data_IF_474698395332
#
_entry.id   IF_474698395332
#
_cell.length_a   1.000
_cell.length_b   1.000
_cell.length_c   1.000
_cell.angle_alpha   90.00
_cell.angle_beta   90.00
_cell.angle_gamma   90.00
#
_symmetry.space_group_name_H-M   'P 1'
#
loop_
_entity.id
_entity.type
_entity.pdbx_description
1 polymer ?
#
# COMPACT_ATOMS: atom_id res chain seq x y z
N UNK A 1 -23.89 14.03 -32.05
CA UNK A 1 -24.48 12.90 -31.35
C UNK A 1 -23.75 11.76 -31.62
N UNK A 2 -23.75 10.74 -30.37
CA UNK A 2 -23.28 9.27 -29.72
C UNK A 2 -21.60 9.23 -30.24
N UNK A 3 -21.54 9.40 -28.93
CA UNK A 3 -19.93 7.93 -28.78
C UNK A 3 -20.50 6.68 -28.99
N UNK A 4 -19.10 5.88 -29.12
CA UNK A 4 -19.71 4.25 -29.38
C UNK A 4 -19.29 4.26 -27.53
N UNK A 5 -20.27 3.22 -27.33
CA UNK A 5 -20.44 2.66 -25.56
C UNK A 5 -19.42 1.20 -25.77
N UNK A 6 -18.00 1.89 -25.22
CA UNK A 6 -17.55 0.42 -24.82
C UNK A 6 -17.96 0.04 -23.80
N UNK A 7 -18.61 -1.52 -24.58
CA UNK A 7 -19.00 -2.61 -23.20
C UNK A 7 -18.04 -3.04 -22.02
N UNK A 8 -18.32 -2.79 -20.90
CA UNK A 8 -17.11 -3.05 -19.88
C UNK A 8 -17.98 -4.62 -20.13
N UNK A 9 -17.04 -5.88 -20.56
CA UNK A 9 -16.93 -7.50 -19.98
C UNK A 9 -16.76 -7.40 -18.62
N UNK A 10 -17.31 -7.16 -18.11
CA UNK A 10 -17.25 -7.48 -16.77
C UNK A 10 -16.65 -9.44 -16.69
N UNK A 11 -15.68 -9.92 -16.35
CA UNK A 11 -15.35 -10.91 -16.42
C UNK A 11 -15.99 -11.42 -15.22
N UNK A 12 -16.63 -12.97 -15.45
CA UNK A 12 -17.52 -13.48 -14.74
C UNK A 12 -16.17 -14.26 -13.01
N UNK A 13 -16.43 -13.14 -12.26
CA UNK A 13 -15.03 -13.87 -11.22
C UNK A 13 -15.70 -15.19 -10.91
N UNK A 14 -14.37 -16.31 -11.37
CA UNK A 14 -14.79 -17.66 -11.05
C UNK A 14 -14.14 -18.29 -9.78
N UNK A 15 -15.17 -17.98 -8.60
CA UNK A 15 -14.57 -18.72 -7.18
C UNK A 15 -14.29 -19.80 -7.30
N UNK A 16 -13.33 -19.95 -6.39
CA UNK A 16 -12.80 -21.58 -6.36
C UNK A 16 -13.27 -22.36 -4.66
N UNK A 17 -13.53 -23.87 -5.02
CA UNK A 17 -14.51 -24.21 -3.69
C UNK A 17 -13.36 -24.72 -3.13
N UNK A 18 -13.51 -23.83 -1.76
CA UNK A 18 -12.31 -23.67 -0.55
C UNK A 18 -12.62 -25.16 0.39
N UNK A 19 -13.42 -26.26 0.06
CA UNK A 19 -12.44 -27.28 0.57
C UNK A 19 -11.60 -28.08 0.29
N UNK A 20 -10.79 -28.47 0.80
CA UNK A 20 -9.19 -29.07 0.84
C UNK A 20 -9.48 -29.92 -0.42
N UNK A 21 -8.50 -30.13 -1.16
CA UNK A 21 -8.55 -30.97 -2.26
C UNK A 21 -9.85 -31.15 -3.35
N UNK A 22 -10.43 -29.98 -3.60
CA UNK A 22 -11.83 -29.59 -4.30
C UNK A 22 -11.42 -29.29 -5.58
N UNK A 23 -10.61 -27.83 -5.71
CA UNK A 23 -10.25 -26.91 -6.55
C UNK A 23 -11.82 -26.85 -7.60
N UNK A 24 -12.82 -27.56 -7.75
CA UNK A 24 -13.81 -27.00 -8.50
C UNK A 24 -14.65 -25.64 -8.52
N UNK A 25 -15.00 -24.93 -9.48
CA UNK A 25 -15.42 -23.80 -9.23
C UNK A 25 -16.94 -23.55 -7.91
N UNK A 26 -17.11 -23.02 -7.84
CA UNK A 26 -18.11 -22.51 -6.25
C UNK A 26 -18.66 -21.45 -6.53
N UNK A 27 -20.21 -21.52 -6.79
CA UNK A 27 -21.49 -20.47 -6.65
C UNK A 27 -21.84 -20.29 -4.82
N UNK A 28 -22.13 -21.32 -3.96
CA UNK A 28 -22.81 -21.26 -3.05
C UNK A 28 -21.68 -20.74 -1.38
N UNK A 29 -22.73 -20.33 -0.81
CA UNK A 29 -21.97 -19.33 0.20
C UNK A 29 -22.57 -19.64 1.60
N UNK A 30 -21.77 -19.53 2.86
CA UNK A 30 -22.40 -19.85 4.18
C UNK A 30 -22.94 -18.53 4.56
N UNK A 31 -24.29 -19.05 5.10
CA UNK A 31 -25.57 -17.90 5.31
C UNK A 31 -24.52 -17.19 6.72
N UNK A 32 -23.81 -17.75 7.58
CA UNK A 32 -22.92 -17.00 8.61
C UNK A 32 -22.18 -16.61 8.06
N UNK A 33 -21.13 -16.52 7.18
CA UNK A 33 -19.98 -15.67 6.77
C UNK A 33 -20.42 -14.53 5.59
N UNK A 34 -21.86 -14.84 5.17
CA UNK A 34 -22.75 -13.29 4.83
C UNK A 34 -23.26 -12.64 5.74
N UNK A 35 -23.54 -12.34 6.90
CA UNK A 35 -23.77 -11.73 7.86
C UNK A 35 -22.71 -11.34 8.45
N UNK A 36 -21.41 -11.84 8.23
CA UNK A 36 -20.52 -11.22 9.32
C UNK A 36 -19.55 -10.77 8.40
N UNK A 37 -19.66 -10.45 6.97
CA UNK A 37 -19.51 -9.89 6.18
C UNK A 37 -17.87 -10.51 5.27
N UNK A 38 -17.54 -11.92 5.84
CA UNK A 38 -16.54 -12.70 5.54
C UNK A 38 -16.36 -12.54 4.04
N UNK A 39 -15.65 -12.51 3.13
CA UNK A 39 -15.48 -12.15 1.93
C UNK A 39 -14.70 -14.10 0.92
N UNK A 40 -14.62 -14.39 0.20
CA UNK A 40 -14.14 -15.73 -0.30
C UNK A 40 -14.36 -16.53 0.10
N UNK A 41 -15.30 -17.13 0.84
CA UNK A 41 -15.75 -18.55 1.08
C UNK A 41 -16.89 -19.12 -0.15
N UNK A 42 -16.56 -20.24 -0.70
CA UNK A 42 -17.03 -20.63 -1.55
C UNK A 42 -17.22 -22.17 -1.62
N UNK A 43 -18.14 -22.46 -1.72
CA UNK A 43 -18.45 -23.80 -2.06
C UNK A 43 -18.98 -24.46 -3.49
N UNK A 44 -18.52 -25.73 -3.96
CA UNK A 44 -19.14 -25.90 -5.15
C UNK A 44 -20.67 -27.09 -4.99
N UNK A 45 -20.73 -27.43 -3.71
CA UNK A 45 -21.67 -27.99 -3.54
C UNK A 45 -22.31 -28.66 -1.67
N UNK A 46 -23.12 -28.48 -1.41
CA UNK A 46 -23.60 -28.55 -0.17
C UNK A 46 -22.70 -29.99 0.26
N UNK A 47 -21.82 -31.08 -0.52
CA UNK A 47 -21.48 -31.79 0.16
C UNK A 47 -20.00 -31.27 0.65
N UNK A 48 -19.35 -30.56 0.00
CA UNK A 48 -18.14 -29.75 0.02
C UNK A 48 -18.22 -29.03 1.29
N UNK A 49 -19.43 -28.05 1.41
CA UNK A 49 -19.98 -27.14 2.80
C UNK A 49 -20.10 -27.93 4.06
N UNK A 50 -20.51 -29.56 3.87
CA UNK A 50 -20.54 -30.25 5.49
C UNK A 50 -19.14 -30.58 5.47
N UNK A 51 -18.72 -31.47 4.55
CA UNK A 51 -16.59 -31.79 4.81
C UNK A 51 -16.29 -30.74 5.29
N UNK A 52 -16.10 -29.66 4.97
CA UNK A 52 -15.02 -29.05 5.27
C UNK A 52 -15.92 -27.51 6.34
N UNK A 53 -17.36 -28.35 7.06
CA UNK A 53 -17.69 -27.72 8.38
C UNK A 53 -17.49 -27.30 9.54
N UNK A 54 -16.38 -28.45 10.15
CA UNK A 54 -15.71 -28.91 11.38
C UNK A 54 -14.74 -27.95 11.48
N UNK A 55 -13.87 -27.40 10.34
CA UNK A 55 -12.84 -26.23 10.49
C UNK A 55 -13.39 -25.06 10.12
N UNK A 56 -14.38 -24.70 8.97
CA UNK A 56 -14.99 -23.90 8.30
C UNK A 56 -15.88 -22.84 9.60
N UNK A 57 -16.66 -23.56 10.86
CA UNK A 57 -16.91 -23.06 11.74
C UNK A 57 -16.02 -22.65 12.60
N UNK A 58 -14.94 -22.33 12.63
CA UNK A 58 -13.44 -21.94 13.38
C UNK A 58 -13.63 -20.23 13.11
N UNK A 59 -13.88 -20.22 11.79
CA UNK A 59 -14.02 -18.78 10.76
C UNK A 59 -14.46 -17.77 11.92
N UNK A 60 -15.66 -18.32 12.07
CA UNK A 60 -16.88 -17.46 12.45
C UNK A 60 -16.68 -17.10 14.09
N UNK A 61 -15.57 -17.72 15.15
CA UNK A 61 -15.46 -17.67 16.40
C UNK A 61 -14.55 -16.67 16.27
N UNK A 62 -13.48 -16.90 14.89
CA UNK A 62 -12.40 -15.54 15.21
C UNK A 62 -12.75 -14.40 14.38
N UNK A 63 -13.61 -14.33 13.89
CA UNK A 63 -14.55 -12.94 13.13
C UNK A 63 -15.18 -12.77 14.13
N UNK A 64 -15.67 -13.43 14.92
CA UNK A 64 -16.15 -12.72 16.14
C UNK A 64 -15.49 -12.17 16.97
N UNK A 65 -14.52 -12.23 17.56
CA UNK A 65 -13.33 -11.80 18.66
C UNK A 65 -12.14 -10.75 17.86
N UNK A 66 -12.38 -10.19 16.73
CA UNK A 66 -11.83 -9.40 16.01
C UNK A 66 -12.62 -8.78 14.69
N UNK A 67 -13.64 -7.45 15.73
CA UNK A 67 -14.21 -6.71 13.93
C UNK A 67 -14.05 -6.06 13.34
N UNK A 68 -13.14 -5.91 13.63
CA UNK A 68 -11.89 -5.07 12.04
C UNK A 68 -11.31 -5.71 11.67
N UNK A 69 -11.67 -6.20 10.58
CA UNK A 69 -10.59 -6.18 9.20
C UNK A 69 -9.86 -7.23 8.95
N UNK A 70 -8.88 -7.85 10.11
CA UNK A 70 -7.71 -8.82 9.76
C UNK A 70 -8.22 -10.19 10.00
N UNK A 71 -8.96 -10.90 9.01
CA UNK A 71 -8.72 -12.14 8.85
C UNK A 71 -8.87 -12.98 7.60
N UNK A 72 -7.64 -12.27 6.84
CA UNK A 72 -7.00 -14.03 6.28
C UNK A 72 -7.02 -14.74 6.79
N UNK A 73 -7.60 -15.90 7.24
CA UNK A 73 -7.53 -17.41 7.58
C UNK A 73 -6.12 -17.49 6.88
N UNK A 74 -5.07 -17.81 7.07
CA UNK A 74 -4.02 -18.49 6.62
C UNK A 74 -4.20 -19.98 7.57
N UNK A 75 -4.04 -20.95 6.07
CA UNK A 75 -3.64 -22.57 6.15
C UNK A 75 -2.40 -22.49 5.80
N UNK A 76 -1.44 -23.59 6.01
CA UNK A 76 -0.01 -23.30 5.61
C UNK A 76 0.51 -21.96 4.85
N UNK A 77 0.47 -20.48 5.38
CA UNK A 77 0.85 -19.73 5.25
C UNK A 77 0.46 -19.10 3.58
N UNK A 78 -0.71 -19.37 3.21
CA UNK A 78 -1.88 -19.04 2.06
C UNK A 78 -3.02 -18.45 2.45
N UNK A 79 -2.99 -17.21 2.16
CA UNK A 79 -4.40 -16.42 2.43
C UNK A 79 -5.24 -17.16 1.50
N UNK A 80 -6.43 -17.73 2.24
CA UNK A 80 -7.60 -18.67 1.96
C UNK A 80 -8.44 -17.73 1.48
N UNK A 81 -8.68 -16.50 1.65
CA UNK A 81 -10.07 -15.54 1.58
C UNK A 81 -9.33 -13.97 1.82
N UNK A 82 -9.25 -13.89 0.70
CA UNK A 82 -9.16 -12.11 0.32
C UNK A 82 -10.57 -11.55 1.11
N UNK A 83 -9.82 -10.89 2.24
CA UNK A 83 -10.49 -9.77 2.74
C UNK A 83 -11.29 -8.60 2.11
N UNK A 84 -11.09 -7.77 1.45
CA UNK A 84 -10.78 -6.64 0.13
C UNK A 84 -10.16 -6.83 -1.26
N UNK A 85 -10.57 -6.14 -2.12
CA UNK A 85 -10.02 -5.84 -3.59
C UNK A 85 -8.60 -5.82 -3.36
N UNK A 86 -8.02 -5.76 -2.09
CA UNK A 86 -6.64 -5.45 -2.17
C UNK A 86 -5.99 -7.15 -2.10
N UNK A 87 -6.53 -8.09 -1.53
CA UNK A 87 -5.87 -9.12 -1.19
C UNK A 87 -6.33 -9.94 -2.72
N UNK A 88 -7.02 -9.59 -3.70
CA UNK A 88 -6.71 -10.15 -5.10
C UNK A 88 -5.46 -9.79 -5.90
N UNK A 89 -4.60 -8.21 -5.74
CA UNK A 89 -3.79 -7.82 -6.41
C UNK A 89 -2.51 -8.72 -5.73
N UNK A 90 -2.70 -9.40 -5.08
CA UNK A 90 -1.41 -10.37 -4.01
C UNK A 90 -2.35 -11.88 -4.48
N UNK A 91 -3.30 -12.02 -5.22
CA UNK A 91 -3.61 -13.54 -5.90
C UNK A 91 -2.58 -14.67 -6.05
N UNK A 92 -2.11 -15.39 -5.29
CA UNK A 92 -1.26 -16.79 -5.47
C UNK A 92 0.08 -15.78 -5.00
N UNK A 93 0.20 -14.43 -4.49
CA UNK A 93 1.60 -14.34 -3.79
C UNK A 93 1.61 -15.24 -2.41
N UNK A 94 3.03 -15.89 -2.38
CA UNK A 94 3.21 -16.09 -1.27
C UNK A 94 3.92 -14.97 -0.09
N UNK A 95 3.73 -14.94 1.05
CA UNK A 95 4.29 -13.64 2.05
C UNK A 95 5.33 -14.35 2.58
N UNK A 96 6.37 -13.76 2.89
CA UNK A 96 7.60 -14.47 3.70
C UNK A 96 7.70 -14.46 4.99
N UNK A 97 6.61 -13.56 5.58
CA UNK A 97 6.50 -13.07 6.84
C UNK A 97 4.88 -13.04 7.58
N UNK A 98 4.54 -12.36 8.71
CA UNK A 98 3.36 -12.09 8.91
C UNK A 98 2.84 -11.15 8.51
N UNK A 99 2.77 -9.66 8.20
CA UNK A 99 2.59 -8.99 7.80
C UNK A 99 2.13 -8.86 6.23
N UNK A 100 1.13 -7.69 6.24
CA UNK A 100 0.45 -7.75 5.13
C UNK A 100 0.48 -6.40 4.43
N UNK A 101 -0.21 -5.78 3.83
CA UNK A 101 -0.59 -4.66 2.80
C UNK A 101 -2.18 -4.74 3.52
N UNK A 102 -2.55 -3.55 4.03
CA UNK A 102 -3.93 -2.82 4.11
C UNK A 102 -4.12 -1.97 3.27
N UNK A 103 -5.37 -1.34 3.16
CA UNK A 103 -6.09 -0.34 2.01
C UNK A 103 -5.53 0.90 2.37
N UNK A 104 -5.01 1.06 1.04
CA UNK A 104 -4.42 2.85 0.56
C UNK A 104 -5.64 3.60 0.83
N UNK A 105 -4.96 5.00 1.32
CA UNK A 105 -5.71 6.52 0.81
C UNK A 105 -5.86 6.86 -0.52
N UNK A 106 -6.63 7.48 -1.34
CA UNK A 106 -6.03 7.98 -2.48
C UNK A 106 -4.90 8.89 -2.58
N UNK A 107 -4.04 9.65 -3.86
CA UNK A 107 -3.58 10.31 -3.77
C UNK A 107 -3.51 11.78 -2.99
N UNK A 108 -2.35 12.17 -2.12
CA UNK A 108 -2.83 13.76 -1.49
C UNK A 108 -2.01 14.61 -2.61
N UNK A 109 -2.69 16.13 -2.75
CA UNK A 109 -2.48 16.39 -3.65
C UNK A 109 -1.65 17.63 -3.22
N UNK A 110 -0.55 17.86 -4.00
CA UNK A 110 0.19 19.15 -4.17
C UNK A 110 0.18 20.13 -5.02
N UNK A 111 -0.25 21.53 -3.83
CA UNK A 111 -0.71 22.49 -4.42
C UNK A 111 -0.06 23.47 -5.81
N UNK A 112 -0.41 23.95 -6.89
CA UNK A 112 -0.15 24.09 -8.12
C UNK A 112 1.18 25.23 -8.02
N UNK A 113 1.74 25.89 -7.13
CA UNK A 113 2.80 26.88 -6.93
C UNK A 113 4.42 26.38 -6.55
N UNK A 114 3.69 24.87 -5.45
CA UNK A 114 5.33 24.28 -5.54
C UNK A 114 5.78 23.46 -6.73
N UNK A 115 7.11 23.82 -6.92
CA UNK A 115 7.84 23.57 -7.88
C UNK A 115 7.69 21.62 -8.09
N UNK A 116 7.77 21.26 -9.28
CA UNK A 116 7.23 19.76 -9.46
C UNK A 116 8.34 19.09 -9.83
N UNK A 117 9.54 18.06 -9.97
CA UNK A 117 9.96 17.35 -10.67
C UNK A 117 9.51 16.84 -11.96
N UNK A 118 9.98 16.53 -13.11
CA UNK A 118 10.12 16.31 -14.42
C UNK A 118 8.89 14.71 -14.47
N UNK A 119 8.84 14.08 -13.15
CA UNK A 119 8.08 12.36 -13.35
C UNK A 119 6.60 13.30 -12.31
N UNK A 120 6.77 14.55 -11.92
CA UNK A 120 4.99 14.62 -11.17
C UNK A 120 4.13 13.94 -11.56
N UNK A 121 3.99 14.46 -13.11
CA UNK A 121 2.74 14.30 -13.29
C UNK A 121 2.32 12.71 -14.23
N UNK A 122 3.57 12.33 -14.90
CA UNK A 122 3.57 11.26 -15.72
C UNK A 122 4.22 10.19 -14.69
N UNK A 123 4.80 9.88 -13.48
CA UNK A 123 5.05 8.98 -12.91
C UNK A 123 6.82 8.48 -14.04
N UNK A 124 7.34 9.43 -14.98
CA UNK A 124 8.21 9.00 -15.55
C UNK A 124 9.61 9.72 -15.67
N UNK A 125 10.14 9.80 -14.85
CA UNK A 125 11.48 10.30 -14.78
C UNK A 125 12.79 10.23 -15.90
N UNK A 126 12.54 11.45 -16.94
CA UNK A 126 13.01 11.48 -17.95
C UNK A 126 14.30 11.71 -17.41
N UNK A 127 14.62 12.96 -17.09
CA UNK A 127 16.19 12.94 -16.76
C UNK A 127 17.43 12.39 -16.37
N UNK A 128 16.28 10.92 -15.20
CA UNK A 128 16.99 10.19 -14.75
C UNK A 128 17.57 8.92 -15.96
N UNK A 129 16.20 8.97 -16.53
CA UNK A 129 16.71 7.96 -17.70
C UNK A 129 17.40 8.30 -18.84
N UNK A 130 17.51 9.18 -19.40
CA UNK A 130 18.46 10.21 -19.92
C UNK A 130 20.08 10.09 -19.39
N UNK A 131 19.87 10.11 -17.93
CA UNK A 131 21.24 10.10 -17.53
C UNK A 131 21.93 8.64 -17.21
N UNK A 132 20.77 7.84 -17.39
CA UNK A 132 21.39 5.99 -17.20
C UNK A 132 22.23 5.46 -17.25
N UNK A 133 22.78 5.80 -18.50
CA UNK A 133 23.98 5.34 -19.25
C UNK A 133 25.40 5.79 -18.87
N UNK A 134 25.11 7.21 -18.61
CA UNK A 134 26.52 7.90 -18.17
C UNK A 134 27.14 7.30 -16.86
N UNK A 135 28.20 7.78 -17.38
CA UNK A 135 29.46 7.18 -15.90
C UNK A 135 29.48 8.66 -15.64
N UNK A 136 29.47 9.58 -15.63
CA UNK A 136 29.97 10.98 -15.08
C UNK A 136 29.30 11.43 -13.54
N UNK A 137 30.29 11.13 -12.98
CA UNK A 137 29.51 12.13 -11.63
C UNK A 137 29.63 13.74 -11.87
N UNK A 138 28.82 14.07 -11.23
CA UNK A 138 28.44 15.49 -11.35
C UNK A 138 29.08 16.37 -9.92
N UNK A 139 29.79 17.33 -10.42
CA UNK A 139 30.70 17.78 -9.57
C UNK A 139 29.71 18.63 -9.34
N UNK A 140 28.79 19.46 -8.13
CA UNK A 140 28.10 20.67 -8.04
C UNK A 140 29.29 21.73 -7.49
N UNK A 141 28.55 22.70 -8.40
CA UNK A 141 28.90 24.29 -8.05
C UNK A 141 28.66 25.13 -6.60
N UNK A 142 28.71 26.06 -6.24
CA UNK A 142 28.63 26.18 -4.78
C UNK A 142 27.24 26.61 -4.51
N UNK A 143 26.41 27.12 -5.34
CA UNK A 143 24.81 27.59 -5.49
C UNK A 143 24.16 26.17 -5.10
N UNK A 144 24.66 25.18 -5.99
CA UNK A 144 24.08 23.74 -6.13
C UNK A 144 24.06 23.11 -4.79
N UNK A 145 25.42 23.23 -4.22
CA UNK A 145 26.03 22.57 -2.86
C UNK A 145 24.99 23.00 -2.01
N UNK A 146 24.39 24.70 -1.78
CA UNK A 146 24.03 25.17 -1.01
C UNK A 146 22.18 25.08 -0.95
N UNK A 147 21.85 24.54 -2.26
CA UNK A 147 20.52 23.99 -2.41
C UNK A 147 20.46 22.60 -1.78
N UNK A 148 21.35 21.81 -2.00
CA UNK A 148 21.65 20.35 -0.95
C UNK A 148 21.73 20.53 0.11
N UNK A 149 22.22 21.70 0.85
CA UNK A 149 22.39 21.90 2.20
C UNK A 149 20.88 22.23 2.83
N UNK A 150 20.42 23.07 2.14
CA UNK A 150 18.84 23.39 2.41
C UNK A 150 17.72 22.12 2.38
N UNK A 151 18.05 21.44 1.45
CA UNK A 151 17.24 20.22 1.01
C UNK A 151 17.25 19.26 2.18
N UNK A 152 19.28 18.85 2.55
CA UNK A 152 19.31 18.42 3.89
C UNK A 152 18.70 18.46 4.79
N UNK A 153 18.95 19.73 5.08
CA UNK A 153 18.20 20.09 6.56
C UNK A 153 16.33 19.89 6.22
N UNK A 154 15.74 20.95 5.44
CA UNK A 154 14.33 20.36 5.46
C UNK A 154 14.22 18.92 5.76
N UNK A 155 14.43 17.82 4.47
CA UNK A 155 14.32 16.50 4.66
C UNK A 155 14.33 16.24 6.32
N UNK A 156 15.58 16.89 7.17
CA UNK A 156 15.80 15.93 8.37
C UNK A 156 14.70 16.59 9.52
N UNK A 157 14.17 17.70 8.82
CA UNK A 157 12.74 18.44 9.75
C UNK A 157 11.49 17.62 9.96
N UNK A 158 11.37 17.18 8.21
CA UNK A 158 10.15 16.57 7.92
C UNK A 158 10.56 14.88 8.60
N UNK A 159 11.52 14.25 8.69
CA UNK A 159 11.82 13.43 9.71
C UNK A 159 11.72 13.11 10.68
N UNK A 160 11.89 14.34 11.60
CA UNK A 160 11.51 14.57 12.85
C UNK A 160 9.82 14.40 12.99
N UNK A 161 9.21 14.93 12.57
CA UNK A 161 7.99 15.39 12.37
C UNK A 161 7.17 13.61 12.32
N UNK A 162 7.52 12.79 11.31
CA UNK A 162 7.72 11.80 10.97
C UNK A 162 7.85 11.30 12.47
N UNK A 163 9.22 10.94 12.86
CA UNK A 163 9.17 9.97 13.68
C UNK A 163 8.67 10.40 15.42
N UNK A 164 8.36 11.79 15.24
CA UNK A 164 7.27 12.46 16.30
C UNK A 164 5.61 11.70 16.24
N UNK A 165 5.42 11.34 15.09
CA UNK A 165 4.43 10.71 14.73
C UNK A 165 3.62 9.08 15.25
N UNK A 166 5.21 8.73 15.26
CA UNK A 166 5.09 7.00 15.64
C UNK A 166 4.68 6.63 17.08
N UNK A 167 3.57 5.94 17.17
CA UNK A 167 2.85 5.81 18.22
C UNK A 167 1.93 4.14 17.64
N UNK A 168 1.66 3.64 18.60
CA UNK A 168 0.93 2.12 19.18
C UNK A 168 -0.31 2.44 18.34
N UNK A 169 -1.14 1.61 17.07
CA UNK A 169 -2.43 2.42 16.79
C UNK A 169 -2.29 3.26 15.77
N UNK A 170 -1.18 4.17 15.41
CA UNK A 170 -1.09 4.96 14.23
C UNK A 170 -0.64 4.03 13.11
N UNK A 171 -1.43 4.57 12.14
CA UNK A 171 -1.35 4.14 10.60
C UNK A 171 -0.08 4.65 10.27
N UNK A 172 0.27 3.84 9.30
CA UNK A 172 1.46 4.36 8.27
C UNK A 172 0.88 5.52 7.37
N UNK A 173 -0.20 5.12 6.70
CA UNK A 173 -1.19 6.55 6.15
C UNK A 173 -1.31 8.13 6.81
N UNK A 174 -1.16 7.83 7.98
CA UNK A 174 -1.27 9.03 8.86
C UNK A 174 0.01 9.32 8.82
N UNK A 175 1.25 8.78 9.10
CA UNK A 175 2.20 9.19 8.99
C UNK A 175 2.78 9.52 7.26
N UNK A 176 2.41 9.34 6.82
CA UNK A 176 2.26 9.98 5.27
C UNK A 176 1.42 10.94 5.14
N UNK A 177 0.84 11.36 5.80
CA UNK A 177 0.05 12.54 5.53
C UNK A 177 0.88 13.49 6.31
N UNK A 178 1.18 13.64 7.23
CA UNK A 178 2.19 14.14 8.37
C UNK A 178 3.28 14.59 7.35
N UNK A 179 3.76 13.61 7.28
CA UNK A 179 5.17 13.83 5.74
C UNK A 179 4.22 14.68 4.44
N UNK A 180 3.60 14.42 4.80
CA UNK A 180 3.32 14.97 3.37
C UNK A 180 3.36 16.55 3.36
N UNK A 181 1.86 16.98 4.36
CA UNK A 181 2.10 18.33 4.51
C UNK A 181 2.93 18.57 5.51
N UNK A 182 3.94 18.49 6.24
CA UNK A 182 4.88 18.99 6.91
C UNK A 182 6.17 19.86 5.34
N UNK A 183 5.84 19.01 4.36
CA UNK A 183 6.54 19.07 3.11
C UNK A 183 5.97 19.78 2.39
N UNK A 184 4.62 20.08 2.20
CA UNK A 184 3.66 21.22 1.62
C UNK A 184 4.05 22.55 2.43
N UNK A 185 4.28 22.67 3.56
CA UNK A 185 4.27 23.51 4.56
C UNK A 185 5.79 24.08 4.22
N UNK A 186 6.52 23.70 3.99
CA UNK A 186 7.79 24.33 3.67
C UNK A 186 8.19 23.89 2.05
N UNK A 187 7.11 24.54 1.21
CA UNK A 187 7.07 24.89 -0.11
C UNK A 187 7.85 23.66 -0.77
N UNK A 188 7.64 22.11 -0.35
CA UNK A 188 8.64 21.24 -1.07
C UNK A 188 7.42 20.29 -1.76
N UNK A 189 8.06 19.63 -2.71
CA UNK A 189 7.33 18.49 -3.35
C UNK A 189 8.03 17.08 -2.37
N UNK A 190 6.95 16.46 -2.38
CA UNK A 190 7.24 15.19 -1.72
C UNK A 190 7.97 14.41 -2.43
N UNK A 191 8.74 13.33 -2.99
CA UNK A 191 9.69 13.12 -4.34
C UNK A 191 9.36 11.69 -4.67
N UNK A 192 8.98 11.12 -3.30
CA UNK A 192 8.62 9.48 -3.77
C UNK A 192 6.90 9.71 -4.17
N UNK A 193 6.32 10.74 -4.18
CA UNK A 193 5.47 10.91 -4.60
C UNK A 193 5.38 10.86 -6.23
N UNK A 194 4.34 10.06 -6.95
CA UNK A 194 4.28 9.48 -8.09
C UNK A 194 5.82 9.08 -9.31
N UNK A 195 6.39 8.80 -8.29
CA UNK A 195 7.96 8.68 -8.86
C UNK A 195 8.14 7.20 -9.33
N UNK A 196 7.84 7.06 -10.47
CA UNK A 196 7.11 5.63 -10.98
C UNK A 196 6.27 4.94 -10.65
N UNK A 197 5.07 5.94 -10.28
CA UNK A 197 3.99 5.63 -9.81
C UNK A 197 3.93 5.14 -9.05
N UNK A 198 5.10 5.18 -7.59
CA UNK A 198 4.55 5.12 -6.22
C UNK A 198 3.70 6.36 -5.73
N UNK A 199 2.65 5.51 -4.57
CA UNK A 199 1.04 6.80 -4.69
C UNK A 199 1.55 7.17 -3.72
N UNK A 200 2.71 7.22 -2.94
CA UNK A 200 2.76 7.88 -1.83
C UNK A 200 3.94 8.84 -1.52
N UNK A 201 3.86 9.45 -0.34
CA UNK A 201 4.47 10.88 -0.20
C UNK A 201 6.26 10.38 0.75
N UNK A 202 6.11 8.84 1.18
CA UNK A 202 7.17 8.79 1.81
C UNK A 202 6.88 6.65 1.78
N UNK A 203 7.87 6.34 2.21
CA UNK A 203 7.78 4.98 2.55
C UNK A 203 7.76 4.67 3.74
N UNK A 204 7.17 3.54 4.13
CA UNK A 204 7.09 3.28 5.54
C UNK A 204 7.38 1.51 5.54
N UNK A 205 8.68 1.04 6.09
CA UNK A 205 8.67 -0.31 5.54
C UNK A 205 9.11 -1.23 7.34
N UNK A 206 8.15 -1.71 7.47
CA UNK A 206 7.72 -2.67 9.03
C UNK A 206 8.05 -3.68 8.94
N UNK A 207 8.70 -4.41 10.30
CA UNK A 207 9.38 -5.48 10.37
C UNK A 207 10.19 -6.07 8.90
N UNK A 208 9.45 -6.49 8.33
CA UNK A 208 10.08 -8.27 7.27
C UNK A 208 10.29 -6.89 6.02
N UNK A 209 9.80 -5.69 5.99
CA UNK A 209 9.91 -5.06 4.71
C UNK A 209 11.17 -4.50 4.50
N UNK A 210 11.69 -4.87 3.46
CA UNK A 210 13.36 -4.21 3.84
C UNK A 210 13.82 -2.88 3.37
N UNK A 211 12.51 -1.96 2.44
CA UNK A 211 12.72 -1.19 1.68
C UNK A 211 11.14 -0.57 0.84
N UNK A 212 11.22 0.72 0.41
CA UNK A 212 9.66 0.97 -0.51
C UNK A 212 8.21 0.51 0.25
N UNK A 213 8.21 0.32 1.96
CA UNK A 213 7.00 -0.22 1.94
C UNK A 213 6.01 1.00 1.61
N UNK A 214 4.84 0.97 1.29
CA UNK A 214 3.64 1.86 1.08
C UNK A 214 2.87 1.94 2.24
N UNK A 215 2.84 3.72 2.61
CA UNK A 215 1.77 3.73 3.69
C UNK A 215 0.06 3.35 3.34
N UNK A 216 0.16 2.70 4.16
CA UNK A 216 -1.69 2.36 4.20
C UNK A 216 -2.31 2.43 5.71
N UNK A 217 -3.18 1.55 5.91
CA UNK A 217 -4.66 1.76 7.34
C UNK A 217 -3.92 0.62 7.97
N UNK A 218 -3.00 -0.33 7.97
CA UNK A 218 -2.28 -1.33 8.81
C UNK A 218 -1.86 -0.08 9.96
N UNK A 219 -2.37 -0.31 11.44
CA UNK A 219 -2.02 0.16 12.50
C UNK A 219 -0.50 -0.53 13.13
N UNK A 220 0.15 0.35 13.29
CA UNK A 220 1.29 -0.22 13.95
C UNK A 220 1.14 -0.98 15.16
N UNK A 221 1.52 -2.24 15.56
CA UNK A 221 1.41 -2.58 16.65
C UNK A 221 2.75 -2.21 17.68
N UNK A 222 2.22 -2.66 19.07
CA UNK A 222 3.58 -2.80 20.21
C UNK A 222 4.42 -3.73 19.58
N UNK A 223 5.95 -2.98 19.71
CA UNK A 223 7.08 -4.12 19.47
C UNK A 223 7.31 -4.05 18.04
N UNK A 224 6.76 -3.39 17.00
CA UNK A 224 6.97 -3.01 15.35
C UNK A 224 8.18 -2.44 15.75
N UNK A 225 9.26 -2.94 14.61
CA UNK A 225 10.22 -1.95 13.99
C UNK A 225 9.53 -1.10 12.32
N UNK A 226 10.08 0.36 12.72
CA UNK A 226 9.37 0.77 11.30
C UNK A 226 11.31 1.71 11.00
N UNK A 227 11.03 1.75 9.67
CA UNK A 227 11.99 2.14 8.48
C UNK A 227 10.76 3.14 8.18
N UNK A 228 11.12 4.44 8.75
CA UNK A 228 10.54 5.47 7.72
C UNK A 228 11.45 6.12 6.74
N UNK A 229 11.29 6.37 5.48
CA UNK A 229 12.20 7.17 4.33
C UNK A 229 11.30 8.01 3.46
N UNK A 230 11.20 9.29 3.90
CA UNK A 230 11.06 10.57 3.12
C UNK A 230 12.20 10.64 2.37
N UNK A 231 12.51 10.18 1.15
CA UNK A 231 13.55 10.41 0.23
C UNK A 231 13.67 11.69 -0.37
N UNK A 232 14.20 12.44 -0.42
CA UNK A 232 14.96 13.70 -0.35
C UNK A 232 13.35 14.42 -0.66
N UNK A 233 13.15 15.53 -0.27
CA UNK A 233 12.34 16.91 -0.76
C UNK A 233 12.68 17.49 -1.86
N UNK A 234 12.75 17.26 -3.24
CA UNK A 234 13.39 17.76 -4.04
C UNK A 234 12.68 19.14 -4.04
N UNK A 235 13.50 20.49 -4.87
CA UNK A 235 13.36 21.85 -5.09
C UNK A 235 12.85 23.18 -3.97
N UNK A 236 13.75 23.42 -4.00
CA UNK A 236 13.49 25.03 -3.74
C UNK A 236 14.00 25.85 -4.90
N UNK A 237 13.41 26.64 -5.36
CA UNK A 237 13.38 27.55 -6.25
C UNK A 237 14.02 28.97 -5.19
N UNK A 238 15.39 28.69 -4.40
CA UNK A 238 15.66 30.25 -4.13
C UNK A 238 15.43 31.40 -4.73
N UNK A 239 14.33 32.25 -4.43
CA UNK A 239 14.17 33.10 -4.61
C UNK A 239 14.89 34.64 -4.39
#
# INVERSE_FOLDING_TARGET
MQSPVIGAQWATMSHICVTPNCGKSATLRCPTCIQLGITGSYFCTKECFKKYWKTHKNLHLLAGLFPFHVLCVFIEGKCMFPTSELDSIFDGYHFTGPLRPAKKTPFRTVPEHIPRPDYADTGIPVSEREAKSSHSIIALNEEEIEGMRLTGRLAREVLDESIAAVEVGVTTDEIDQIVHEACIDRECYPSPLNYFNFPKSCCTSVNEVICHGIPDQRPLADGDILNSESFNSFYFIAL
#
